data_IF_773702648750
#
_entry.id   IF_773702648750
#
_cell.length_a   1.000
_cell.length_b   1.000
_cell.length_c   1.000
_cell.angle_alpha   90.00
_cell.angle_beta   90.00
_cell.angle_gamma   90.00
#
_symmetry.space_group_name_H-M   'P 1'
#
loop_
_entity.id
_entity.type
_entity.pdbx_description
1 polymer ?
#
# COMPACT_ATOMS: atom_id res chain seq x y z
N UNK A 1 23.83 8.48 -44.98
CA UNK A 1 23.85 8.42 -43.32
C UNK A 1 22.73 8.70 -42.48
N UNK A 2 21.97 8.24 -41.59
CA UNK A 2 21.30 7.15 -41.63
C UNK A 2 20.02 7.43 -40.70
N UNK A 3 18.97 7.80 -41.51
CA UNK A 3 17.68 8.44 -40.58
C UNK A 3 16.93 6.64 -40.80
N UNK A 4 17.20 5.63 -41.33
CA UNK A 4 16.45 4.48 -41.32
C UNK A 4 16.97 3.89 -39.98
N UNK A 5 18.14 3.87 -39.24
CA UNK A 5 18.90 3.33 -38.62
C UNK A 5 18.64 4.14 -36.98
N UNK A 6 18.36 5.64 -37.15
CA UNK A 6 17.39 6.52 -36.18
C UNK A 6 16.68 5.87 -35.55
N UNK A 7 15.26 5.76 -37.04
CA UNK A 7 14.03 5.54 -36.90
C UNK A 7 13.74 3.78 -36.26
N UNK A 8 14.74 3.04 -36.51
CA UNK A 8 15.01 2.04 -35.70
C UNK A 8 14.94 1.79 -34.24
N UNK A 9 16.27 2.33 -34.43
CA UNK A 9 16.44 2.91 -32.74
C UNK A 9 15.46 3.46 -31.82
N UNK A 10 14.55 4.54 -32.74
CA UNK A 10 13.51 5.30 -31.80
C UNK A 10 12.46 4.01 -31.82
N UNK A 11 11.94 3.38 -32.42
CA UNK A 11 11.09 1.93 -32.25
C UNK A 11 11.51 0.85 -31.67
N UNK A 12 12.64 0.34 -31.70
CA UNK A 12 13.00 -0.39 -30.85
C UNK A 12 13.52 -0.16 -29.24
N UNK A 13 13.31 1.67 -29.07
CA UNK A 13 13.35 2.20 -27.72
C UNK A 13 12.36 2.23 -27.52
N UNK A 14 11.72 2.81 -28.22
CA UNK A 14 9.55 2.80 -27.56
C UNK A 14 8.91 1.59 -27.20
N UNK A 15 9.12 0.60 -28.13
CA UNK A 15 8.68 -0.78 -27.95
C UNK A 15 10.01 -1.55 -26.60
N UNK A 16 10.90 -1.48 -26.29
CA UNK A 16 11.40 -1.44 -24.58
C UNK A 16 10.79 -0.47 -23.71
N UNK A 17 9.94 0.32 -24.31
CA UNK A 17 9.84 1.36 -22.60
C UNK A 17 8.37 0.76 -22.68
N UNK A 18 7.61 0.42 -23.76
CA UNK A 18 5.88 -0.13 -23.88
C UNK A 18 6.26 -1.79 -22.76
N UNK A 19 7.22 -2.32 -23.07
CA UNK A 19 6.84 -3.56 -22.72
C UNK A 19 7.51 -3.63 -21.05
N UNK A 20 8.88 -3.12 -20.81
CA UNK A 20 9.00 -2.66 -19.28
C UNK A 20 7.61 -2.04 -18.33
N UNK A 21 7.01 -1.47 -18.64
CA UNK A 21 5.70 -0.35 -18.80
C UNK A 21 4.73 -1.49 -18.11
N UNK A 22 4.28 -2.61 -19.03
CA UNK A 22 3.37 -3.43 -18.89
C UNK A 22 3.51 -4.25 -17.34
N UNK A 23 4.45 -4.80 -17.06
CA UNK A 23 4.55 -5.69 -15.61
C UNK A 23 4.63 -4.90 -14.50
N UNK A 24 4.78 -3.72 -14.47
CA UNK A 24 5.45 -3.02 -13.26
C UNK A 24 4.20 -1.80 -12.99
N UNK A 25 3.60 -1.50 -14.35
CA UNK A 25 2.18 -1.00 -14.16
C UNK A 25 1.33 -1.65 -13.48
N UNK A 26 0.82 -2.79 -14.27
CA UNK A 26 0.10 -3.14 -13.50
C UNK A 26 0.07 -3.37 -11.97
N UNK A 27 1.00 -3.81 -11.45
CA UNK A 27 1.34 -3.04 -9.87
C UNK A 27 1.12 -2.52 -9.59
N UNK A 28 1.67 -1.04 -9.99
CA UNK A 28 1.54 0.46 -9.89
C UNK A 28 0.01 0.72 -9.62
N UNK A 29 -0.36 0.69 -10.63
CA UNK A 29 -2.57 0.43 -10.86
C UNK A 29 -2.97 0.14 -9.81
N UNK A 30 -2.73 -1.70 -9.53
CA UNK A 30 -3.13 -2.34 -8.03
C UNK A 30 -3.22 -1.44 -6.58
N UNK A 31 -1.94 -1.27 -6.82
CA UNK A 31 -1.56 -0.51 -5.36
C UNK A 31 -2.05 1.03 -5.04
N UNK A 32 -2.36 1.78 -6.14
CA UNK A 32 -2.57 3.00 -6.05
C UNK A 32 -4.39 2.74 -6.21
N UNK A 33 -4.59 1.98 -7.10
CA UNK A 33 -6.04 1.85 -6.56
C UNK A 33 -6.62 1.39 -5.13
N UNK A 34 -5.89 0.76 -4.67
CA UNK A 34 -6.26 -0.22 -3.24
C UNK A 34 -6.55 0.50 -2.59
N UNK A 35 -4.66 2.11 -2.02
CA UNK A 35 -4.84 3.11 -1.35
C UNK A 35 -6.19 3.75 -1.59
N UNK A 36 -5.80 4.70 -2.73
CA UNK A 36 -7.25 5.28 -3.30
C UNK A 36 -8.47 4.80 -2.65
N UNK A 37 -9.17 3.81 -2.86
CA UNK A 37 -9.90 2.90 -2.10
C UNK A 37 -10.05 2.83 -0.53
N UNK A 38 -9.16 2.85 0.00
CA UNK A 38 -9.27 3.01 1.31
C UNK A 38 -9.18 4.36 1.85
N UNK A 39 -8.44 5.78 1.76
CA UNK A 39 -8.84 6.58 1.84
C UNK A 39 -10.07 7.49 1.46
N UNK A 40 -10.26 6.98 0.65
CA UNK A 40 -11.89 7.59 -0.12
C UNK A 40 -13.24 7.47 0.82
N UNK A 41 -12.97 5.72 1.19
CA UNK A 41 -13.97 5.05 2.35
C UNK A 41 -13.72 5.32 3.62
N UNK A 42 -12.59 6.07 4.35
CA UNK A 42 -12.58 6.19 5.57
C UNK A 42 -13.40 7.71 6.18
N UNK A 43 -13.75 7.45 7.26
CA UNK A 43 -14.94 8.61 7.89
C UNK A 43 -14.50 8.78 9.07
N UNK A 44 -14.34 9.85 9.99
CA UNK A 44 -14.24 10.14 10.76
C UNK A 44 -14.72 9.39 12.28
N UNK A 45 -14.00 8.90 13.38
CA UNK A 45 -14.03 8.22 13.97
C UNK A 45 -15.22 8.54 14.97
N UNK A 46 -15.54 9.75 15.15
CA UNK A 46 -16.82 10.77 15.96
C UNK A 46 -17.87 10.20 15.17
N UNK A 47 -17.46 10.47 14.02
CA UNK A 47 -19.20 10.36 13.00
C UNK A 47 -19.52 8.91 13.18
N UNK A 48 -18.50 7.82 13.03
CA UNK A 48 -19.03 6.10 13.21
C UNK A 48 -19.00 5.87 14.93
N UNK A 49 -18.79 6.88 15.60
CA UNK A 49 -19.07 5.94 17.39
C UNK A 49 -20.83 7.40 17.31
N UNK A 50 -20.89 8.22 16.52
CA UNK A 50 -22.41 8.31 16.67
C UNK A 50 -23.48 8.19 16.03
N UNK A 51 -23.09 7.05 15.38
CA UNK A 51 -24.35 6.63 14.28
C UNK A 51 -24.91 5.44 15.33
N UNK A 52 -26.04 5.22 15.06
CA UNK A 52 -27.11 4.42 15.56
C UNK A 52 -27.01 2.91 15.22
N UNK A 53 -26.83 3.14 13.85
CA UNK A 53 -26.06 1.38 13.39
C UNK A 53 -25.03 0.80 13.72
N UNK A 54 -23.98 1.50 14.27
CA UNK A 54 -22.66 1.20 14.31
C UNK A 54 -22.67 0.28 15.55
N UNK A 55 -22.09 -1.49 15.42
CA UNK A 55 -21.68 -2.63 16.47
C UNK A 55 -21.41 -2.18 17.49
N UNK A 56 -22.07 -2.22 18.82
CA UNK A 56 -21.82 -2.22 19.94
C UNK A 56 -20.28 -2.17 19.93
N UNK A 57 -19.84 -3.49 19.92
CA UNK A 57 -18.75 -3.60 20.48
C UNK A 57 -17.71 -2.76 19.38
N UNK A 58 -17.87 -2.38 18.01
CA UNK A 58 -17.40 -1.76 17.18
C UNK A 58 -16.91 -0.24 17.86
N UNK A 59 -18.25 0.38 18.13
CA UNK A 59 -18.16 1.42 19.04
C UNK A 59 -17.43 1.37 20.07
N UNK A 60 -17.32 0.44 20.78
CA UNK A 60 -16.51 0.51 22.25
C UNK A 60 -14.57 -0.10 21.78
N UNK A 61 -14.84 -0.08 20.77
CA UNK A 61 -12.86 -0.24 20.72
C UNK A 61 -12.89 1.02 19.45
N UNK A 62 -13.75 1.54 18.71
CA UNK A 62 -13.26 3.29 18.80
C UNK A 62 -12.94 4.20 19.89
N UNK A 63 -14.18 3.90 20.42
CA UNK A 63 -13.80 5.03 21.81
C UNK A 63 -12.60 4.73 22.61
N UNK A 64 -11.97 3.51 23.00
CA UNK A 64 -10.60 3.28 23.38
C UNK A 64 -9.53 3.48 22.68
N UNK A 65 -9.69 3.73 21.27
CA UNK A 65 -8.77 4.02 20.23
C UNK A 65 -8.52 5.29 20.61
N UNK A 66 -9.59 6.09 20.38
CA UNK A 66 -10.05 7.32 21.02
C UNK A 66 -9.46 7.92 22.19
N UNK A 67 -9.27 7.10 23.10
CA UNK A 67 -9.06 7.39 24.65
C UNK A 67 -7.64 7.35 24.54
N UNK A 68 -6.99 6.21 24.42
CA UNK A 68 -5.17 5.92 24.04
C UNK A 68 -4.71 7.12 23.07
N UNK A 69 -5.11 7.09 22.02
CA UNK A 69 -4.97 8.23 21.44
C UNK A 69 -4.60 9.64 21.58
N UNK A 70 -5.47 10.43 22.62
CA UNK A 70 -5.63 11.43 23.40
C UNK A 70 -4.72 11.31 24.60
N UNK A 71 -4.67 10.43 25.04
CA UNK A 71 -3.34 10.64 26.11
C UNK A 71 -2.15 10.45 25.61
N UNK A 72 -2.20 9.43 24.61
CA UNK A 72 -0.60 9.70 23.95
C UNK A 72 0.20 11.49 23.53
N UNK A 73 -1.23 11.89 22.90
CA UNK A 73 -1.13 13.60 22.69
C UNK A 73 -0.94 14.11 23.91
N UNK A 74 -1.72 14.37 25.00
CA UNK A 74 -1.45 14.90 26.24
C UNK A 74 -0.79 14.77 27.55
N UNK A 75 -0.62 13.58 27.82
CA UNK A 75 0.39 12.88 28.67
C UNK A 75 1.75 12.72 28.30
N UNK A 76 1.80 12.07 27.11
CA UNK A 76 3.28 11.06 26.57
C UNK A 76 3.70 12.18 25.79
N UNK A 77 3.26 13.33 25.28
CA UNK A 77 3.72 14.40 24.29
C UNK A 77 3.85 14.04 23.14
N UNK A 78 3.01 13.01 22.56
CA UNK A 78 3.31 12.79 21.14
C UNK A 78 2.88 13.51 20.51
N UNK A 79 2.73 13.57 19.01
CA UNK A 79 2.19 15.38 18.25
C UNK A 79 0.97 15.07 17.93
N UNK A 80 -0.32 16.16 18.16
CA UNK A 80 -1.48 16.20 17.81
C UNK A 80 -1.59 16.26 16.75
N UNK A 81 -1.40 15.11 15.97
CA UNK A 81 -1.64 15.05 14.39
C UNK A 81 -3.17 14.47 13.85
N UNK A 82 -3.51 13.93 12.82
CA UNK A 82 -4.54 13.22 12.20
C UNK A 82 -4.61 11.79 12.40
N UNK A 83 -3.29 10.81 12.77
CA UNK A 83 -3.22 9.38 13.20
C UNK A 83 -3.78 9.01 13.63
N UNK A 84 -4.46 7.79 13.59
CA UNK A 84 -5.32 7.20 14.80
C UNK A 84 -6.61 7.97 14.67
N UNK A 85 -7.31 8.73 13.73
CA UNK A 85 -8.63 9.61 13.66
C UNK A 85 -9.59 9.51 12.91
N UNK A 86 -8.90 8.59 12.25
CA UNK A 86 -10.23 8.34 11.08
C UNK A 86 -10.21 6.37 10.99
N UNK A 87 -11.46 5.94 10.81
CA UNK A 87 -11.75 4.51 10.32
C UNK A 87 -12.07 4.21 8.91
N UNK A 88 -11.99 2.72 8.72
CA UNK A 88 -12.64 2.69 7.21
C UNK A 88 -13.23 0.93 7.32
N UNK A 89 -14.25 0.82 7.23
CA UNK A 89 -14.73 -0.98 6.80
C UNK A 89 -14.13 -1.23 5.87
N UNK A 90 -13.33 -2.31 5.87
CA UNK A 90 -12.49 -2.96 4.30
C UNK A 90 -13.21 -4.14 4.17
N UNK A 91 -14.59 -4.98 4.60
CA UNK A 91 -14.94 -5.71 4.06
C UNK A 91 -14.21 -6.87 3.89
N UNK A 92 -13.31 -7.16 4.16
CA UNK A 92 -11.87 -8.20 4.36
C UNK A 92 -10.87 -8.50 5.58
N UNK A 93 -10.25 -9.54 5.47
CA UNK A 93 -9.99 -9.22 7.03
C UNK A 93 -8.49 -8.74 6.70
N UNK A 94 -8.04 -8.18 6.04
CA UNK A 94 -6.51 -7.67 5.78
C UNK A 94 -6.57 -6.39 5.13
N UNK A 95 -5.66 -5.15 5.24
CA UNK A 95 -5.97 -3.92 4.18
C UNK A 95 -4.51 -4.52 3.28
N UNK A 96 -3.72 -5.12 3.31
CA UNK A 96 -3.20 -5.30 2.72
C UNK A 96 -1.71 -6.63 3.17
N UNK A 97 -1.40 -7.01 1.94
CA UNK A 97 -0.64 -8.44 1.89
C UNK A 97 0.62 -8.00 1.45
N UNK A 98 2.18 -8.19 2.27
CA UNK A 98 3.17 -7.13 2.15
C UNK A 98 3.91 -8.65 1.93
N UNK A 99 4.62 -8.61 0.59
CA UNK A 99 6.04 -9.54 0.31
C UNK A 99 7.11 -9.29 0.64
N UNK A 100 7.86 -9.96 1.14
CA UNK A 100 9.61 -9.77 1.34
C UNK A 100 10.00 -10.88 1.06
N UNK A 101 11.52 -10.89 0.84
CA UNK A 101 12.38 -11.69 0.39
C UNK A 101 13.63 -11.05 0.50
N UNK A 102 14.40 -12.39 0.76
CA UNK A 102 15.88 -12.11 0.96
C UNK A 102 16.74 -13.28 0.52
N UNK A 103 18.11 -12.49 -0.09
CA UNK A 103 18.79 -13.98 -0.69
C UNK A 103 19.14 -15.10 0.05
N UNK A 104 19.00 -16.48 0.06
CA UNK A 104 19.41 -17.99 0.82
C UNK A 104 20.54 -17.33 1.69
N UNK A 105 20.77 -17.24 3.48
CA UNK A 105 21.21 -17.53 4.50
C UNK A 105 22.21 -16.02 4.32
N UNK A 106 20.45 -15.02 4.30
CA UNK A 106 21.34 -13.36 4.30
C UNK A 106 19.87 -12.64 5.07
N UNK A 107 19.91 -11.67 5.53
CA UNK A 107 18.87 -11.38 6.20
C UNK A 107 19.04 -9.82 5.98
N UNK A 108 19.68 -9.98 4.80
CA UNK A 108 19.92 -8.50 3.65
C UNK A 108 18.36 -8.02 2.97
N UNK A 109 17.22 -7.87 3.15
CA UNK A 109 16.03 -7.64 1.91
C UNK A 109 16.42 -7.10 0.58
N UNK A 110 15.32 -7.63 -0.05
CA UNK A 110 15.73 -7.14 -0.89
C UNK A 110 14.54 -5.90 -1.52
N UNK A 111 15.24 -5.15 -2.02
CA UNK A 111 14.14 -3.82 -1.92
C UNK A 111 13.69 -3.52 -3.29
N UNK A 112 12.66 -2.53 -2.89
CA UNK A 112 11.97 -2.68 -4.67
C UNK A 112 11.56 -0.96 -4.32
N UNK A 113 11.76 -0.04 -5.27
CA UNK A 113 12.08 1.67 -5.36
C UNK A 113 10.88 1.86 -6.21
N UNK A 114 10.33 2.71 -5.82
CA UNK A 114 9.19 3.48 -6.53
C UNK A 114 9.51 4.73 -6.70
N UNK A 115 8.99 5.71 -8.05
CA UNK A 115 8.97 7.02 -8.18
C UNK A 115 8.95 8.37 -6.90
N UNK A 116 7.98 7.86 -6.18
CA UNK A 116 7.61 8.67 -5.10
C UNK A 116 8.03 8.53 -3.93
N UNK A 117 7.93 7.27 -3.72
CA UNK A 117 8.41 6.49 -2.45
C UNK A 117 9.18 6.07 -1.93
N UNK A 118 10.72 6.02 -2.81
CA UNK A 118 12.20 5.94 -2.64
C UNK A 118 11.60 4.13 -2.33
N UNK A 119 12.62 3.58 -2.04
CA UNK A 119 12.90 2.24 -1.99
C UNK A 119 12.56 1.25 -0.31
N UNK A 120 11.60 0.62 -0.57
CA UNK A 120 11.17 -0.37 0.48
C UNK A 120 11.08 -1.57 0.68
N UNK A 121 11.64 -2.21 2.05
CA UNK A 121 12.42 -3.63 1.89
C UNK A 121 11.09 -4.21 2.30
N UNK A 122 9.66 -4.11 1.62
CA UNK A 122 8.79 -5.15 1.46
C UNK A 122 7.87 -4.58 -0.15
N UNK A 123 7.41 -5.39 -0.98
CA UNK A 123 6.18 -5.28 -1.91
C UNK A 123 4.80 -5.20 -1.25
N UNK A 124 4.00 -3.83 -1.01
CA UNK A 124 2.41 -4.18 -0.12
C UNK A 124 1.62 -4.82 -1.62
N UNK A 125 0.68 -5.96 -1.51
CA UNK A 125 -0.61 -6.19 -2.19
C UNK A 125 -2.01 -6.02 -1.97
N UNK A 126 -2.84 -5.75 -2.09
CA UNK A 126 -4.09 -5.39 -1.88
C UNK A 126 -5.12 -6.83 -2.36
N UNK A 127 -4.85 -7.29 -3.30
CA UNK A 127 -5.19 -8.43 -3.55
C UNK A 127 -4.33 -9.86 -3.19
N UNK A 128 -4.26 -10.90 -2.12
CA UNK A 128 -3.45 -11.83 -2.00
C UNK A 128 -2.97 -12.77 -2.94
N UNK A 129 -4.34 -13.18 -3.44
CA UNK A 129 -3.02 -14.22 -4.72
C UNK A 129 -2.27 -13.45 -5.36
N UNK A 130 -1.83 -12.04 -5.79
CA UNK A 130 -1.21 -11.63 -6.72
C UNK A 130 0.40 -11.44 -5.60
N UNK A 131 0.13 -11.12 -4.09
CA UNK A 131 1.28 -11.48 -3.70
C UNK A 131 1.30 -12.81 -3.42
N UNK A 132 0.74 -13.76 -3.32
CA UNK A 132 1.39 -15.40 -3.30
C UNK A 132 2.19 -15.62 -4.42
N UNK A 133 1.47 -15.63 -5.50
CA UNK A 133 1.95 -15.27 -7.00
C UNK A 133 3.49 -14.88 -7.30
N UNK A 134 3.66 -13.59 -6.54
CA UNK A 134 4.55 -12.77 -6.65
C UNK A 134 6.30 -13.15 -5.60
N UNK A 135 5.71 -13.80 -4.72
CA UNK A 135 6.32 -14.61 -3.64
C UNK A 135 6.94 -15.79 -3.76
N UNK A 136 6.01 -16.84 -4.53
CA UNK A 136 6.47 -18.02 -5.67
C UNK A 136 7.47 -17.39 -6.57
N UNK A 137 7.32 -16.58 -7.15
CA UNK A 137 8.12 -16.42 -8.38
C UNK A 137 9.54 -15.72 -8.29
N UNK A 138 9.70 -15.29 -6.47
CA UNK A 138 11.15 -14.96 -5.95
C UNK A 138 11.77 -16.14 -4.88
N UNK A 139 10.91 -17.07 -4.58
CA UNK A 139 11.24 -18.66 -4.74
C UNK A 139 12.31 -19.60 -5.83
N UNK A 140 12.04 -19.05 -6.96
CA UNK A 140 12.84 -20.02 -8.53
C UNK A 140 14.09 -19.18 -8.52
#
# INVERSE_FOLDING_TARGET
MNDISIRRRLGAGAIIVLLTASTSACYELQAGAGEAAVLWRREPIAQVIADPHTPARLRAELREVTAIRDYASRDLGLPDNGSYRSYVALHRRYVVWNVFAAPRFSLRPKRWCYPFVGCMAYRGYFAKRRALAYGRRLRA
#
